data_IF_134281776621
#
_entry.id   IF_134281776621
#
_cell.length_a   1.000
_cell.length_b   1.000
_cell.length_c   1.000
_cell.angle_alpha   90.00
_cell.angle_beta   90.00
_cell.angle_gamma   90.00
#
_symmetry.space_group_name_H-M   'P 1'
#
loop_
_entity.id
_entity.type
_entity.pdbx_description
1 polymer ?
#
# COMPACT_ATOMS: atom_id res chain seq x y z
N UNK A 1 6.13 1.57 -2.91
CA UNK A 1 5.50 0.72 -4.10
C UNK A 1 6.59 -0.63 -4.61
N UNK A 2 7.58 -0.62 -4.73
CA UNK A 2 8.21 -1.27 -4.88
C UNK A 2 8.35 -2.60 -4.02
N UNK A 3 8.25 -2.62 -2.72
CA UNK A 3 7.42 -3.68 -1.97
C UNK A 3 5.81 -4.36 -2.37
N UNK A 4 5.04 -3.85 -3.01
CA UNK A 4 4.29 -3.82 -3.55
C UNK A 4 4.13 -4.83 -5.06
N UNK A 5 4.93 -4.39 -5.96
CA UNK A 5 5.34 -5.08 -6.85
C UNK A 5 5.65 -6.45 -6.65
N UNK A 6 6.27 -6.29 -5.72
CA UNK A 6 7.35 -7.53 -5.18
C UNK A 6 5.79 -9.03 -4.19
N UNK A 7 5.25 -7.82 -3.62
CA UNK A 7 4.23 -8.25 -2.90
C UNK A 7 3.18 -9.61 -3.82
N UNK A 8 2.75 -8.95 -5.21
CA UNK A 8 2.14 -9.30 -6.33
C UNK A 8 3.17 -10.40 -7.45
N UNK A 9 4.17 -10.23 -7.25
CA UNK A 9 5.14 -11.01 -8.29
C UNK A 9 5.05 -12.49 -7.44
N UNK A 10 4.52 -12.44 -5.96
CA UNK A 10 4.96 -13.17 -4.87
C UNK A 10 3.47 -14.71 -4.96
N UNK A 11 3.01 -13.81 -4.00
CA UNK A 11 1.66 -14.64 -3.68
C UNK A 11 0.49 -14.62 -5.06
N UNK A 12 0.50 -13.22 -5.10
CA UNK A 12 -0.65 -12.82 -5.92
C UNK A 12 -0.76 -13.80 -7.24
N UNK A 13 0.96 -14.19 -7.86
CA UNK A 13 1.11 -15.21 -8.55
C UNK A 13 1.20 -16.27 -8.59
N UNK A 14 2.29 -17.10 -7.32
CA UNK A 14 2.33 -18.44 -7.09
C UNK A 14 1.29 -19.12 -5.95
N UNK A 15 0.40 -18.37 -5.24
CA UNK A 15 -0.16 -18.16 -3.60
C UNK A 15 0.82 -19.01 -2.61
N UNK A 16 0.51 -20.01 -1.61
CA UNK A 16 0.96 -19.94 -0.44
C UNK A 16 1.90 -21.18 -1.64
N UNK A 17 3.06 -21.65 -0.77
CA UNK A 17 4.26 -22.90 -1.10
C UNK A 17 2.86 -24.03 -0.94
N UNK A 18 3.22 -25.37 -1.57
CA UNK A 18 1.97 -26.06 -1.16
C UNK A 18 2.48 -27.43 -0.13
N UNK A 19 2.28 -28.14 -0.15
CA UNK A 19 2.54 -29.05 1.43
C UNK A 19 3.89 -29.44 0.17
N UNK A 20 3.48 -29.92 -0.84
CA UNK A 20 4.57 -30.88 -1.61
C UNK A 20 6.41 -29.69 -2.00
N UNK A 21 6.03 -28.29 -1.84
CA UNK A 21 6.89 -27.74 -2.28
C UNK A 21 7.68 -27.26 -0.96
N UNK A 22 6.89 -27.19 0.27
CA UNK A 22 7.50 -27.27 1.45
C UNK A 22 8.91 -28.36 1.70
N UNK A 23 8.31 -29.63 1.11
CA UNK A 23 9.38 -30.68 1.29
C UNK A 23 10.32 -30.92 0.58
N UNK A 24 9.68 -30.56 -0.75
CA UNK A 24 10.54 -30.46 -2.37
C UNK A 24 11.61 -29.46 -2.28
N UNK A 25 10.97 -28.21 -1.96
CA UNK A 25 12.54 -27.35 -2.03
C UNK A 25 11.96 -26.12 -1.05
N UNK A 26 12.42 -26.62 0.11
CA UNK A 26 12.17 -25.99 1.80
C UNK A 26 12.99 -24.99 1.71
N UNK A 27 14.22 -24.82 1.30
CA UNK A 27 14.68 -23.01 1.54
C UNK A 27 13.80 -22.18 0.34
N UNK A 28 13.73 -22.94 -0.71
CA UNK A 28 12.91 -22.19 -1.98
C UNK A 28 10.94 -21.33 -1.42
N UNK A 29 10.77 -22.62 -0.28
CA UNK A 29 9.24 -22.37 0.49
C UNK A 29 9.18 -21.30 1.37
N UNK A 30 10.48 -21.32 1.91
CA UNK A 30 11.32 -20.36 3.72
C UNK A 30 11.55 -18.98 2.44
N UNK A 31 12.26 -19.57 1.23
CA UNK A 31 12.31 -17.83 0.54
C UNK A 31 11.43 -17.11 0.19
N UNK A 32 10.35 -17.48 -0.03
CA UNK A 32 9.07 -17.21 -0.44
C UNK A 32 8.25 -16.91 0.22
N UNK A 33 8.41 -17.33 1.57
CA UNK A 33 7.09 -16.53 2.42
C UNK A 33 7.79 -15.37 3.04
N UNK A 34 9.30 -15.98 3.00
CA UNK A 34 9.91 -14.46 3.42
C UNK A 34 10.09 -13.50 2.98
N UNK A 35 10.30 -13.47 1.56
CA UNK A 35 10.20 -12.61 0.42
C UNK A 35 8.20 -11.40 0.81
N UNK A 36 7.24 -12.68 1.07
CA UNK A 36 5.75 -12.09 1.50
C UNK A 36 6.18 -10.95 2.58
N UNK A 37 6.79 -11.88 3.66
CA UNK A 37 6.52 -11.09 4.68
C UNK A 37 7.32 -9.53 4.73
N UNK A 38 8.47 -9.40 4.40
CA UNK A 38 9.24 -8.64 3.82
C UNK A 38 8.65 -7.12 3.13
N UNK A 39 7.78 -8.00 2.13
CA UNK A 39 6.74 -6.65 1.26
C UNK A 39 5.34 -6.33 1.61
N UNK A 40 5.11 -7.38 2.57
CA UNK A 40 3.54 -7.13 2.86
C UNK A 40 3.57 -5.77 4.00
N UNK A 41 4.90 -5.56 4.55
CA UNK A 41 4.29 -4.30 5.36
C UNK A 41 4.42 -2.79 4.55
N UNK A 42 4.86 -2.82 3.15
CA UNK A 42 4.42 -1.36 2.08
C UNK A 42 3.33 -0.86 2.10
N UNK A 43 2.43 -1.63 2.38
CA UNK A 43 0.99 -0.67 2.44
C UNK A 43 1.04 -0.22 3.93
N UNK A 44 1.33 -0.75 5.08
CA UNK A 44 1.61 0.20 6.31
C UNK A 44 2.49 1.12 6.22
N UNK A 45 3.33 1.00 6.22
CA UNK A 45 4.68 2.09 6.20
C UNK A 45 3.70 3.17 4.86
N UNK A 46 3.20 2.79 3.74
CA UNK A 46 2.57 4.09 3.06
C UNK A 46 1.06 5.22 4.39
N UNK A 47 0.71 4.30 4.70
CA UNK A 47 -0.39 4.27 5.82
C UNK A 47 0.63 5.35 6.86
N UNK A 48 1.48 4.88 7.83
CA UNK A 48 2.09 5.21 8.58
C UNK A 48 2.79 6.57 8.47
N UNK A 49 3.53 6.60 6.92
CA UNK A 49 4.29 7.74 6.32
C UNK A 49 3.14 9.02 6.10
N UNK A 50 1.73 9.00 5.66
CA UNK A 50 0.61 9.59 5.81
C UNK A 50 0.47 10.00 7.16
N UNK A 51 0.31 9.45 8.14
CA UNK A 51 -0.02 10.05 9.31
C UNK A 51 0.86 10.57 10.07
N UNK A 52 2.72 10.43 10.03
CA UNK A 52 3.67 11.27 10.10
C UNK A 52 3.51 12.64 9.61
N UNK A 53 3.30 12.70 8.63
CA UNK A 53 3.29 14.54 7.94
C UNK A 53 2.30 14.97 8.30
N UNK A 54 0.95 14.09 8.46
CA UNK A 54 -0.20 14.14 9.11
C UNK A 54 -1.16 14.64 7.57
N UNK A 55 -2.07 14.34 7.13
CA UNK A 55 -2.69 14.52 5.89
C UNK A 55 -3.91 16.68 6.26
N UNK A 56 -3.41 17.17 5.62
CA UNK A 56 -4.02 18.32 5.39
C UNK A 56 -5.25 17.69 4.21
N UNK A 57 -6.32 18.28 4.66
CA UNK A 57 -7.21 17.69 3.48
C UNK A 57 -7.53 19.09 2.93
N UNK A 58 -7.12 18.95 1.27
CA UNK A 58 -7.23 20.12 0.18
C UNK A 58 -8.48 19.60 -1.15
N UNK A 59 -9.39 19.83 -0.91
CA UNK A 59 -9.85 19.64 -2.17
C UNK A 59 -9.60 19.50 -3.89
N UNK A 60 -8.32 20.77 -3.58
CA UNK A 60 -7.62 20.13 -4.94
C UNK A 60 -6.62 18.83 -4.68
N UNK A 61 -6.21 18.69 -3.79
CA UNK A 61 -5.40 17.13 -3.88
C UNK A 61 -6.35 16.51 -3.89
N UNK A 62 -7.40 15.48 -3.33
CA UNK A 62 -8.56 14.89 -3.65
C UNK A 62 -8.61 14.74 -4.93
N UNK A 63 -9.03 15.99 -6.30
CA UNK A 63 -9.36 16.01 -7.20
C UNK A 63 -8.06 15.67 -8.36
N UNK A 64 -7.02 16.16 -7.42
CA UNK A 64 -6.04 15.32 -8.46
C UNK A 64 -5.43 14.09 -7.98
N UNK A 65 -6.26 13.83 -6.92
CA UNK A 65 -5.91 12.04 -6.79
C UNK A 65 -6.93 11.04 -7.42
N UNK A 66 -8.05 11.83 -7.87
CA UNK A 66 -9.14 11.26 -8.28
C UNK A 66 -8.64 11.33 -10.08
N UNK A 67 -8.10 12.53 -10.64
CA UNK A 67 -8.15 12.49 -11.79
C UNK A 67 -6.70 11.61 -12.19
N UNK A 68 -5.76 11.52 -11.12
CA UNK A 68 -4.64 10.27 -11.20
C UNK A 68 -5.67 8.97 -11.09
N UNK A 69 -5.99 8.36 -10.54
CA UNK A 69 -7.10 7.13 -10.89
C UNK A 69 -7.45 7.26 -12.07
N UNK A 70 -8.63 8.24 -12.00
CA UNK A 70 -9.31 8.27 -13.65
C UNK A 70 -8.39 8.49 -15.03
N UNK A 71 -7.34 8.99 -14.99
CA UNK A 71 -6.18 9.36 -16.23
C UNK A 71 -5.64 7.66 -16.73
N UNK A 72 -5.34 7.02 -15.40
CA UNK A 72 -5.14 5.17 -15.65
C UNK A 72 -5.73 4.68 -15.99
N UNK A 73 -7.55 4.70 -15.47
CA UNK A 73 -8.33 3.33 -15.64
C UNK A 73 -8.78 3.88 -16.84
N UNK A 74 -8.70 5.09 -17.59
CA UNK A 74 -9.23 5.31 -19.10
C UNK A 74 -8.14 4.87 -19.69
N UNK A 75 -6.76 6.14 -19.21
CA UNK A 75 -5.82 5.50 -20.67
C UNK A 75 -5.03 4.09 -20.87
N UNK A 76 -4.85 3.17 -19.56
CA UNK A 76 -4.97 1.86 -19.94
C UNK A 76 -6.01 1.51 -20.75
N UNK A 77 -7.18 1.36 -20.69
CA UNK A 77 -8.11 0.90 -21.45
C UNK A 77 -8.03 1.44 -22.94
N UNK A 78 -8.19 2.70 -23.10
CA UNK A 78 -8.14 3.26 -24.23
C UNK A 78 -6.48 2.41 -25.15
N UNK A 79 -5.36 2.11 -24.35
CA UNK A 79 -4.28 2.05 -24.76
C UNK A 79 -4.51 0.43 -25.30
N UNK A 80 -4.90 -0.58 -24.60
CA UNK A 80 -5.25 -1.94 -25.05
C UNK A 80 -6.47 -2.33 -25.56
N UNK A 81 -7.55 -1.01 -26.03
CA UNK A 81 -8.21 -0.88 -27.13
C UNK A 81 -7.50 -0.84 -28.16
N UNK A 82 -6.84 0.03 -28.79
CA UNK A 82 -5.45 0.63 -29.56
C UNK A 82 -4.71 -0.36 -29.75
N UNK A 83 -4.31 -1.35 -29.02
CA UNK A 83 -3.71 -2.49 -29.34
C UNK A 83 -4.02 -3.75 -29.49
N UNK A 84 -5.35 -4.03 -30.01
CA UNK A 84 -6.50 -4.78 -30.45
C UNK A 84 -6.13 -5.99 -29.00
N UNK A 85 -5.92 -5.67 -28.41
CA UNK A 85 -6.19 -6.92 -27.68
C UNK A 85 -7.31 -6.68 -25.65
N UNK A 86 -8.02 -5.49 -26.12
CA UNK A 86 -9.62 -5.62 -25.77
C UNK A 86 -10.31 -4.86 -26.66
N UNK A 87 -11.69 -5.64 -27.02
CA UNK A 87 -12.72 -4.82 -27.91
C UNK A 87 -13.01 -3.63 -27.99
N UNK A 88 -13.56 -2.54 -28.03
CA UNK A 88 -14.12 -1.52 -27.48
C UNK A 88 -15.17 -1.88 -27.06
N UNK A 89 -15.90 -1.62 -26.09
CA UNK A 89 -17.23 -1.79 -25.44
C UNK A 89 -17.38 -0.23 -24.44
N UNK A 90 -18.43 0.33 -25.00
CA UNK A 90 -19.09 1.82 -24.36
C UNK A 90 -19.26 1.68 -22.85
N UNK A 91 -20.32 0.55 -22.36
CA UNK A 91 -19.89 -0.45 -20.83
C UNK A 91 -18.57 -0.56 -20.51
N UNK A 92 -17.70 -0.57 -20.90
CA UNK A 92 -17.00 -0.59 -20.25
C UNK A 92 -15.99 0.46 -20.24
N UNK A 93 -15.71 0.98 -21.28
CA UNK A 93 -15.37 2.59 -20.96
C UNK A 93 -15.96 3.41 -20.05
N UNK A 94 -17.29 3.77 -20.03
CA UNK A 94 -18.22 4.11 -19.22
C UNK A 94 -17.94 3.85 -17.51
N UNK A 95 -17.57 2.33 -17.43
CA UNK A 95 -17.10 2.24 -16.05
C UNK A 95 -15.61 2.82 -15.69
N UNK A 96 -14.43 2.64 -16.96
CA UNK A 96 -13.30 3.65 -16.26
C UNK A 96 -13.40 4.54 -15.78
N UNK A 97 -14.74 5.34 -15.72
CA UNK A 97 -15.01 6.62 -15.27
C UNK A 97 -15.08 6.67 -13.08
N UNK A 98 -15.28 5.06 -13.11
CA UNK A 98 -15.46 5.33 -11.76
C UNK A 98 -14.11 4.24 -11.13
N UNK A 99 -13.48 5.23 -10.54
CA UNK A 99 -12.16 4.28 -10.25
C UNK A 99 -11.79 3.94 -8.59
N UNK A 100 -13.11 3.80 -7.90
CA UNK A 100 -13.58 3.53 -6.73
C UNK A 100 -14.55 2.29 -6.79
N UNK A 101 -14.41 2.10 -7.63
CA UNK A 101 -14.75 0.44 -7.29
C UNK A 101 -14.57 -0.86 -6.66
N UNK A 102 -14.41 -0.46 -5.27
CA UNK A 102 -14.18 -1.57 -4.31
C UNK A 102 -13.86 -2.85 -4.74
N UNK A 103 -14.56 -3.62 -5.84
CA UNK A 103 -14.73 -4.72 -5.79
C UNK A 103 -13.20 -4.77 -6.86
N UNK A 104 -12.30 -4.03 -7.29
CA UNK A 104 -11.31 -4.25 -8.51
C UNK A 104 -10.31 -3.35 -7.54
N UNK A 105 -10.29 -2.50 -6.41
CA UNK A 105 -9.41 -1.77 -6.51
C UNK A 105 -9.90 -0.93 -4.73
N UNK A 106 -9.65 -2.32 -3.51
CA UNK A 106 -9.48 -1.68 -2.26
C UNK A 106 -9.07 -0.62 -1.80
N UNK A 107 -7.64 -0.15 -2.34
CA UNK A 107 -6.80 0.59 -1.88
C UNK A 107 -7.63 1.95 -1.23
N UNK A 108 -7.53 2.55 -2.80
CA UNK A 108 -7.58 3.71 -3.09
C UNK A 108 -8.80 4.56 -2.51
N UNK A 109 -10.21 3.48 -2.67
CA UNK A 109 -11.45 3.99 -2.09
C UNK A 109 -10.93 4.13 -0.56
N UNK A 110 -10.29 3.10 0.29
CA UNK A 110 -10.10 3.16 1.13
C UNK A 110 -9.36 4.35 2.03
N UNK A 111 -8.21 4.75 1.90
CA UNK A 111 -7.34 5.86 1.57
C UNK A 111 -7.92 7.32 1.58
N UNK A 112 -8.67 7.33 0.21
CA UNK A 112 -9.57 8.48 0.23
C UNK A 112 -10.58 8.64 1.25
N UNK A 113 -10.95 7.74 1.75
CA UNK A 113 -11.87 7.37 3.17
C UNK A 113 -11.11 7.82 4.29
N UNK A 114 -9.62 7.58 4.57
CA UNK A 114 -8.82 8.06 5.29
C UNK A 114 -8.38 9.77 5.39
N UNK A 115 -8.55 9.81 4.50
CA UNK A 115 -8.14 11.76 3.85
C UNK A 115 -9.12 12.41 4.46
N UNK A 116 -10.47 11.95 4.44
CA UNK A 116 -11.97 12.75 4.66
C UNK A 116 -11.80 12.82 6.18
N UNK A 117 -11.36 11.59 6.72
CA UNK A 117 -11.46 11.85 7.92
C UNK A 117 -10.36 12.13 8.99
N UNK A 118 -9.19 12.35 8.07
CA UNK A 118 -7.82 12.61 8.72
C UNK A 118 -7.52 14.03 9.99
N UNK A 119 -8.80 15.04 8.92
CA UNK A 119 -8.56 16.53 9.86
C UNK A 119 -9.35 16.19 11.23
N UNK A 120 -10.47 15.24 11.46
CA UNK A 120 -11.32 14.96 12.69
C UNK A 120 -10.07 14.08 13.78
N UNK A 121 -9.72 13.16 12.91
CA UNK A 121 -8.28 12.98 14.07
C UNK A 121 -7.79 13.41 14.63
N UNK A 122 -7.01 14.49 13.67
CA UNK A 122 -5.21 15.74 13.56
C UNK A 122 -6.70 16.10 15.02
N UNK A 123 -7.70 16.72 14.97
CA UNK A 123 -7.83 17.64 15.92
C UNK A 123 -8.40 16.85 17.08
N UNK A 124 -8.65 15.75 17.00
CA UNK A 124 -8.44 14.61 18.32
C UNK A 124 -7.65 15.09 19.02
N UNK A 125 -6.27 14.46 18.34
CA UNK A 125 -4.76 14.11 18.72
C UNK A 125 -4.16 15.39 19.12
N UNK A 126 -4.82 16.77 18.61
CA UNK A 126 -3.76 18.11 19.38
C UNK A 126 -4.71 18.65 20.16
N UNK A 127 -5.90 18.12 21.50
CA UNK A 127 -5.81 18.44 22.11
C UNK A 127 -5.64 17.37 23.40
N UNK A 128 -4.97 16.53 22.79
CA UNK A 128 -4.37 15.76 24.20
C UNK A 128 -2.94 15.13 24.45
N UNK A 129 -2.29 15.40 25.71
CA UNK A 129 -1.38 14.97 25.53
C UNK A 129 -0.51 13.78 25.36
N UNK A 130 0.54 13.80 25.16
CA UNK A 130 1.52 12.75 24.42
C UNK A 130 1.20 11.11 25.44
N UNK A 131 0.58 11.55 26.72
CA UNK A 131 0.33 10.07 27.44
C UNK A 131 -0.94 9.59 27.43
N UNK A 132 -1.85 10.50 26.93
CA UNK A 132 -3.23 10.29 26.41
C UNK A 132 -3.15 9.52 25.07
N UNK A 133 -2.30 9.79 24.17
CA UNK A 133 -2.23 10.03 23.10
C UNK A 133 -1.64 8.19 23.08
N UNK A 134 -0.65 8.35 23.73
CA UNK A 134 -0.16 6.64 24.01
C UNK A 134 -1.29 5.79 24.38
N UNK A 135 -1.43 6.12 25.40
CA UNK A 135 -2.85 4.96 26.09
C UNK A 135 -3.57 4.80 25.54
N UNK A 136 -4.21 5.79 24.07
CA UNK A 136 -5.02 5.31 23.33
C UNK A 136 -4.70 4.68 22.15
N UNK A 137 -3.70 4.56 21.60
CA UNK A 137 -3.05 3.45 20.98
C UNK A 137 -2.75 2.45 21.56
N UNK A 138 -2.11 2.18 22.65
CA UNK A 138 -2.35 0.54 23.64
C UNK A 138 -3.52 0.16 23.30
N UNK A 139 -4.49 0.92 23.91
CA UNK A 139 -6.01 0.13 23.96
C UNK A 139 -6.53 0.10 22.40
N UNK A 140 -6.61 1.28 21.52
CA UNK A 140 -7.04 0.55 20.20
C UNK A 140 -6.24 -0.85 19.66
N UNK A 141 -5.41 -0.50 19.86
CA UNK A 141 -4.29 -2.17 19.25
C UNK A 141 -4.53 -2.87 20.02
N UNK A 142 -5.05 -3.06 21.42
CA UNK A 142 -5.10 -4.63 22.37
C UNK A 142 -6.79 -4.86 21.68
N UNK A 143 -7.56 -4.03 21.61
CA UNK A 143 -8.63 -4.17 21.14
C UNK A 143 -8.99 -4.17 19.58
N UNK A 144 -7.90 -3.85 18.94
CA UNK A 144 -7.76 -4.71 17.25
C UNK A 144 -6.84 -5.48 17.23
N UNK A 145 -6.51 -6.24 18.02
CA UNK A 145 -5.77 -7.02 18.03
C UNK A 145 -7.21 -8.45 18.58
N UNK A 146 -7.54 -8.41 19.78
CA UNK A 146 -8.54 -9.36 20.20
C UNK A 146 -9.64 -9.53 19.90
N UNK A 147 -10.58 -8.12 19.34
CA UNK A 147 -11.68 -8.37 18.52
C UNK A 147 -11.65 -7.91 16.92
N UNK A 148 -10.14 -7.47 16.63
CA UNK A 148 -10.27 -7.68 15.44
C UNK A 148 -9.56 -8.69 14.26
N UNK A 149 -8.21 -8.79 14.75
CA UNK A 149 -7.40 -9.53 14.08
C UNK A 149 -7.73 -11.40 14.20
N UNK A 150 -7.84 -11.39 15.80
CA UNK A 150 -8.09 -12.86 15.93
C UNK A 150 -9.90 -13.37 16.25
N UNK A 151 -10.89 -12.35 16.63
CA UNK A 151 -11.84 -12.78 16.17
C UNK A 151 -12.77 -12.19 14.76
N UNK A 152 -12.60 -10.99 14.39
CA UNK A 152 -12.76 -10.41 13.64
C UNK A 152 -14.35 -9.59 13.99
N UNK A 153 -14.55 -9.50 15.04
CA UNK A 153 -15.50 -9.05 15.14
C UNK A 153 -16.38 -7.35 14.97
N UNK A 154 -14.82 -6.94 14.93
CA UNK A 154 -14.57 -5.23 14.71
C UNK A 154 -14.06 -5.00 12.94
N UNK A 155 -14.99 -6.06 12.62
CA UNK A 155 -14.50 -5.55 10.82
C UNK A 155 -13.35 -4.98 10.16
N UNK A 156 -12.27 -4.89 10.77
CA UNK A 156 -10.95 -5.01 10.65
C UNK A 156 -10.41 -5.10 8.92
N UNK A 157 -11.17 -6.75 8.80
CA UNK A 157 -11.35 -6.97 7.43
C UNK A 157 -9.97 -6.90 7.03
N UNK A 158 -9.04 -8.03 7.87
CA UNK A 158 -7.56 -8.06 7.75
C UNK A 158 -6.68 -6.98 7.53
N UNK A 159 -6.77 -5.88 7.80
CA UNK A 159 -6.40 -4.39 7.71
C UNK A 159 -6.80 -3.65 6.01
N UNK A 160 -8.03 -4.43 5.76
CA UNK A 160 -8.49 -3.32 4.39
C UNK A 160 -9.42 -2.69 4.55
N UNK A 161 -9.45 -2.21 6.18
CA UNK A 161 -10.41 -1.26 6.37
C UNK A 161 -10.41 -0.01 6.65
N UNK A 162 -11.20 1.10 6.70
CA UNK A 162 -11.04 2.40 7.39
C UNK A 162 -10.31 2.78 8.95
N UNK A 163 -11.08 1.71 9.60
CA UNK A 163 -10.83 1.59 11.01
C UNK A 163 -9.00 1.35 10.98
N UNK A 164 -9.08 0.03 10.30
CA UNK A 164 -7.16 0.01 10.21
C UNK A 164 -6.36 1.08 9.89
N UNK A 165 -7.04 1.67 9.13
CA UNK A 165 -6.09 2.65 8.38
C UNK A 165 -5.84 4.33 9.32
N UNK A 166 -7.12 4.37 9.94
CA UNK A 166 -7.28 4.90 11.32
C UNK A 166 -6.10 5.09 12.46
N UNK A 167 -5.88 3.55 12.88
CA UNK A 167 -4.69 3.16 13.38
C UNK A 167 -3.75 3.28 13.66
N UNK A 168 -3.62 2.97 11.80
CA UNK A 168 -1.98 2.98 11.61
C UNK A 168 -1.97 4.81 11.14
N UNK A 169 -2.09 5.59 10.99
CA UNK A 169 -2.70 6.96 10.87
C UNK A 169 -2.05 7.45 11.59
N UNK A 170 -3.02 7.25 12.97
CA UNK A 170 -2.68 7.62 14.39
C UNK A 170 -1.06 7.17 15.37
N UNK A 171 -0.66 6.30 14.82
CA UNK A 171 0.64 5.80 15.29
C UNK A 171 1.45 6.25 14.66
N UNK A 172 1.67 6.57 13.03
CA UNK A 172 2.32 7.67 12.58
C UNK A 172 2.18 8.82 12.90
N UNK A 173 0.94 9.50 13.31
CA UNK A 173 0.84 11.27 13.40
C UNK A 173 1.63 10.91 14.84
N UNK A 174 1.43 10.07 15.94
CA UNK A 174 2.06 9.91 17.32
C UNK A 174 3.70 10.06 17.46
N UNK A 175 4.40 9.54 15.86
CA UNK A 175 5.43 9.68 15.91
C UNK A 175 5.90 10.67 15.30
N UNK A 176 5.23 11.74 14.47
CA UNK A 176 5.77 13.01 13.89
C UNK A 176 5.55 14.02 14.90
N UNK A 177 4.33 13.59 16.19
CA UNK A 177 4.13 14.49 17.06
C UNK A 177 5.52 14.45 17.58
N UNK A 178 6.11 13.37 18.34
CA UNK A 178 7.06 12.89 19.50
C UNK A 178 8.34 12.41 18.97
N UNK A 179 8.98 12.85 18.25
CA UNK A 179 10.30 11.85 17.42
C UNK A 179 11.33 11.93 18.94
N UNK A 180 11.41 12.36 19.72
CA UNK A 180 12.70 11.94 21.08
C UNK A 180 12.15 10.90 21.43
N UNK A 181 10.80 10.40 21.54
CA UNK A 181 10.68 8.42 22.43
C UNK A 181 11.13 7.58 21.10
N UNK A 182 11.60 8.15 19.55
CA UNK A 182 11.81 6.96 18.25
C UNK A 182 12.93 6.92 18.88
N UNK A 183 14.22 8.41 18.64
CA UNK A 183 15.70 8.40 18.43
C UNK A 183 16.44 7.84 19.54
N UNK A 184 15.55 7.21 20.50
CA UNK A 184 16.45 6.38 21.25
C UNK A 184 16.73 4.74 21.11
N UNK A 185 16.51 4.64 19.65
CA UNK A 185 16.96 2.84 19.35
C UNK A 185 17.71 3.81 17.88
N UNK A 186 18.73 2.41 17.92
CA UNK A 186 19.86 2.21 16.54
C UNK A 186 18.85 1.89 15.11
N UNK A 187 19.45 2.79 14.21
CA UNK A 187 18.69 2.36 12.96
C UNK A 187 19.04 0.69 12.70
N UNK A 188 20.48 0.16 13.26
CA UNK A 188 20.57 -1.30 12.55
C UNK A 188 19.94 -2.08 14.01
N UNK A 189 19.42 -1.67 15.36
CA UNK A 189 17.78 -2.42 16.17
C UNK A 189 17.38 -2.66 14.89
N UNK A 190 16.16 -1.25 14.42
CA UNK A 190 15.39 -1.66 14.02
C UNK A 190 15.11 -2.40 12.41
N UNK A 191 16.30 -2.48 11.71
CA UNK A 191 16.33 -3.03 10.61
C UNK A 191 16.10 -4.23 11.30
N UNK A 192 17.21 -4.89 12.47
CA UNK A 192 16.98 -5.73 13.34
C UNK A 192 15.79 -6.45 13.16
N UNK A 193 15.05 -5.48 13.72
CA UNK A 193 13.45 -6.02 14.32
C UNK A 193 12.87 -6.05 13.09
N UNK A 194 13.09 -5.23 12.13
CA UNK A 194 12.44 -5.81 10.76
C UNK A 194 12.56 -7.14 9.88
N UNK A 195 14.14 -7.89 10.03
CA UNK A 195 14.40 -9.00 9.83
C UNK A 195 14.08 -9.88 10.50
N UNK A 196 14.32 -9.51 11.64
CA UNK A 196 13.90 -10.82 12.96
C UNK A 196 12.49 -11.51 12.76
N UNK A 197 11.72 -10.42 12.91
CA UNK A 197 10.21 -10.33 12.75
C UNK A 197 10.07 -11.08 12.01
N UNK A 198 9.88 -10.61 10.67
CA UNK A 198 9.55 -11.26 9.51
C UNK A 198 9.98 -12.34 9.03
N UNK A 199 11.32 -13.15 9.60
CA UNK A 199 12.05 -14.29 9.60
C UNK A 199 11.27 -15.03 10.38
N UNK A 200 11.26 -14.70 11.85
CA UNK A 200 10.57 -15.82 12.47
C UNK A 200 9.29 -16.14 12.20
N UNK A 201 8.39 -14.98 11.77
CA UNK A 201 7.11 -15.38 11.35
C UNK A 201 7.02 -15.88 10.55
N UNK A 202 7.99 -15.87 9.09
CA UNK A 202 7.72 -16.82 8.16
C UNK A 202 8.43 -18.31 8.64
N UNK A 203 9.36 -18.34 9.28
CA UNK A 203 10.19 -20.29 9.57
C UNK A 203 9.00 -20.83 10.68
N UNK A 204 7.89 -19.78 11.49
CA UNK A 204 6.42 -20.27 12.37
C UNK A 204 5.70 -21.00 10.99
N UNK A 205 5.21 -19.66 10.26
CA UNK A 205 4.41 -20.50 8.87
C UNK A 205 5.18 -21.75 8.30
N UNK A 206 6.15 -21.79 7.65
CA UNK A 206 6.86 -22.94 7.14
C UNK A 206 7.08 -24.48 8.05
N UNK A 207 7.29 -23.80 9.19
CA UNK A 207 7.03 -25.25 9.79
C UNK A 207 5.52 -25.79 10.24
N UNK A 208 5.16 -24.55 10.51
CA UNK A 208 3.14 -25.57 10.76
C UNK A 208 3.54 -25.51 9.32
N UNK A 209 3.12 -25.56 8.17
CA UNK A 209 2.76 -26.38 7.33
C UNK A 209 3.83 -27.40 6.72
N UNK A 210 4.99 -27.50 7.42
CA UNK A 210 5.85 -28.99 7.00
C UNK A 210 5.57 -30.01 8.27
N UNK A 211 5.20 -29.52 9.24
CA UNK A 211 5.14 -30.21 10.38
C UNK A 211 3.27 -30.80 10.31
N UNK A 212 2.19 -30.21 10.12
CA UNK A 212 0.93 -30.55 10.24
C UNK A 212 0.19 -30.84 9.18
N UNK A 213 1.31 -31.12 7.60
CA UNK A 213 0.78 -31.79 6.64
C UNK A 213 -0.52 -31.13 6.08
N UNK A 214 -0.91 -30.19 6.35
CA UNK A 214 -1.84 -29.10 5.88
C UNK A 214 -0.76 -28.09 5.31
N UNK A 215 -2.60 -27.55 3.94
CA UNK A 215 -2.04 -26.32 3.37
C UNK A 215 -2.02 -24.83 4.70
N UNK A 216 -0.84 -23.84 4.48
CA UNK A 216 -0.65 -23.02 5.17
C UNK A 216 -1.68 -22.00 5.24
N UNK A 217 -2.83 -22.22 4.45
CA UNK A 217 -3.78 -21.27 4.75
C UNK A 217 -5.17 -22.51 5.11
N UNK A 218 -5.08 -23.95 5.29
CA UNK A 218 -5.94 -24.32 5.64
C UNK A 218 -6.21 -24.21 7.56
N UNK A 219 -5.75 -23.12 8.60
CA UNK A 219 -6.22 -22.92 9.28
C UNK A 219 -6.22 -21.23 9.44
N UNK A 220 -7.64 -21.04 9.95
CA UNK A 220 -8.14 -19.14 9.65
C UNK A 220 -6.88 -18.73 10.33
N UNK A 221 -6.46 -18.84 11.23
CA UNK A 221 -5.29 -17.77 11.89
C UNK A 221 -3.92 -17.98 11.36
N UNK A 222 -3.27 -18.94 10.30
CA UNK A 222 -2.00 -18.71 9.86
C UNK A 222 -2.38 -17.91 8.62
N UNK A 223 -3.39 -18.00 7.81
CA UNK A 223 -4.09 -17.34 7.45
C UNK A 223 -3.83 -15.91 7.09
N UNK A 224 -3.69 -15.51 8.42
CA UNK A 224 -4.11 -14.27 9.00
C UNK A 224 -2.54 -13.88 9.06
N UNK A 225 -1.40 -14.36 9.89
CA UNK A 225 -0.89 -14.06 10.17
C UNK A 225 0.36 -12.81 9.51
N UNK A 226 0.09 -13.16 7.80
CA UNK A 226 0.77 -12.48 6.82
C UNK A 226 -0.84 -11.07 6.72
N UNK A 227 -1.56 -11.00 7.32
CA UNK A 227 -2.68 -9.57 7.22
C UNK A 227 -2.08 -8.50 7.43
N UNK A 228 -2.50 -7.45 6.77
CA UNK A 228 -2.26 -6.16 7.31
C UNK A 228 -2.64 -5.48 8.71
N UNK A 229 -3.37 -5.84 9.17
CA UNK A 229 -3.94 -5.98 10.49
C UNK A 229 -3.32 -7.02 11.38
N UNK A 230 -2.22 -7.87 11.10
CA UNK A 230 -1.29 -8.39 12.06
C UNK A 230 -0.71 -7.63 13.06
N UNK A 231 -0.26 -7.78 14.24
CA UNK A 231 0.15 -7.04 15.02
C UNK A 231 2.21 -7.12 15.06
N UNK A 232 2.26 -8.14 14.53
CA UNK A 232 3.40 -8.46 14.11
C UNK A 232 3.78 -7.59 12.56
N UNK A 233 2.77 -7.87 11.52
CA UNK A 233 3.18 -6.83 10.32
C UNK A 233 3.07 -5.35 10.82
N UNK A 234 1.96 -4.88 11.91
CA UNK A 234 2.82 -3.53 12.42
C UNK A 234 3.91 -2.98 12.47
N UNK A 235 3.82 -4.09 13.67
CA UNK A 235 5.64 -3.91 14.36
C UNK A 235 6.57 -3.60 13.40
N UNK A 236 6.68 -4.41 12.49
CA UNK A 236 7.77 -4.95 11.26
C UNK A 236 7.52 -3.54 9.85
N UNK A 237 6.30 -3.24 10.16
CA UNK A 237 6.17 -2.01 9.34
C UNK A 237 6.62 -0.90 9.94
N UNK A 238 6.47 -0.23 11.71
CA UNK A 238 6.97 0.44 12.21
C UNK A 238 8.50 0.36 12.23
N UNK A 239 8.55 -0.64 12.39
CA UNK A 239 10.35 -0.71 12.85
C UNK A 239 11.36 -0.21 11.26
N UNK A 240 10.78 -0.57 10.07
CA UNK A 240 11.30 -0.32 8.62
C UNK A 240 11.04 1.39 8.57
N UNK A 241 9.55 1.65 8.78
CA UNK A 241 9.61 3.33 8.93
C UNK A 241 10.52 4.15 9.63
N UNK A 242 11.05 3.64 11.12
CA UNK A 242 11.53 4.50 11.99
C UNK A 242 13.18 4.42 11.56
N UNK A 243 13.69 3.04 10.98
CA UNK A 243 14.91 2.72 10.32
C UNK A 243 14.86 4.14 9.45
N UNK A 244 14.03 4.35 7.95
CA UNK A 244 14.20 4.85 7.07
C UNK A 244 14.10 6.67 7.52
N UNK A 245 13.11 7.23 8.61
CA UNK A 245 13.00 8.47 8.93
C UNK A 245 14.26 8.57 9.59
N UNK A 246 15.16 8.50 10.23
CA UNK A 246 16.49 9.11 10.88
C UNK A 246 17.23 9.34 10.39
N UNK A 247 17.07 8.84 7.83
CA UNK A 247 18.06 9.16 7.09
C UNK A 247 17.76 10.65 6.75
N UNK A 248 18.81 11.16 6.71
CA UNK A 248 18.72 12.95 6.56
C UNK A 248 19.66 12.97 5.08
N UNK A 249 18.44 12.60 4.27
CA UNK A 249 18.81 13.06 2.81
C UNK A 249 17.97 13.79 2.22
N UNK A 250 18.84 14.47 1.05
CA UNK A 250 18.17 15.80 0.28
C UNK A 250 19.13 14.82 -1.11
N UNK A 251 17.89 14.91 -1.67
CA UNK A 251 18.02 14.22 -3.63
C UNK A 251 17.05 14.57 -4.20
N UNK A 252 17.40 15.23 -5.46
CA UNK A 252 16.49 15.80 -6.38
C UNK A 252 16.26 14.44 -7.60
N UNK A 253 16.38 13.81 -7.15
CA UNK A 253 16.39 11.98 -8.08
C UNK A 253 15.62 11.34 -6.92
N UNK A 254 15.55 11.50 -5.83
CA UNK A 254 14.65 10.56 -4.67
C UNK A 254 13.42 11.37 -5.13
N UNK A 255 13.21 12.67 -5.19
CA UNK A 255 12.20 13.58 -5.06
C UNK A 255 11.27 13.98 -6.11
N UNK A 256 11.92 13.30 -7.49
CA UNK A 256 11.47 12.83 -8.57
C UNK A 256 10.87 11.81 -8.97
N UNK A 257 11.21 10.73 -8.14
CA UNK A 257 11.25 9.15 -8.40
C UNK A 257 9.43 9.63 -7.56
N UNK A 258 9.97 9.95 -6.38
CA UNK A 258 8.78 9.87 -4.64
C UNK A 258 7.54 10.87 -5.22
N UNK A 259 7.89 11.59 -6.17
CA UNK A 259 6.48 12.35 -6.19
C UNK A 259 5.44 11.16 -7.69
N UNK A 260 5.63 10.15 -8.12
CA UNK A 260 5.13 9.15 -8.75
C UNK A 260 5.63 7.76 -8.63
N UNK A 261 5.42 7.58 -7.42
CA UNK A 261 4.98 6.10 -6.47
C UNK A 261 3.99 5.75 -6.78
N UNK A 262 3.07 6.20 -6.36
CA UNK A 262 1.63 6.24 -6.19
C UNK A 262 1.11 5.57 -7.49
N UNK A 263 1.45 6.30 -9.09
CA UNK A 263 1.14 5.72 -10.24
C UNK A 263 1.60 4.42 -10.62
N UNK A 264 2.73 4.27 -10.18
CA UNK A 264 3.67 2.63 -10.11
C UNK A 264 2.49 1.52 -10.20
N UNK A 265 1.82 2.14 -8.59
CA UNK A 265 0.19 1.28 -8.26
C UNK A 265 -1.15 1.04 -8.75
N UNK A 266 -1.18 2.04 -9.02
CA UNK A 266 -2.42 2.75 -10.35
C UNK A 266 -2.16 1.85 -11.49
N UNK A 267 -0.84 1.80 -12.09
CA UNK A 267 -1.00 1.23 -13.35
C UNK A 267 -0.93 -0.14 -13.09
N UNK A 268 0.05 -1.06 -12.18
CA UNK A 268 -0.03 -2.62 -12.22
C UNK A 268 -0.90 -3.38 -11.37
N UNK A 269 -1.47 -2.65 -10.31
CA UNK A 269 -2.47 -2.75 -9.73
C UNK A 269 -4.25 -3.23 -10.76
N UNK A 270 -3.98 -2.14 -11.83
CA UNK A 270 -5.29 -1.96 -12.61
C UNK A 270 -5.88 -3.53 -13.08
N UNK A 271 -7.08 -3.57 -12.81
CA UNK A 271 -7.73 -5.36 -13.02
C UNK A 271 -7.69 -5.55 -14.39
N UNK A 272 -7.20 -4.75 -15.54
CA UNK A 272 -6.96 -5.34 -16.72
C UNK A 272 -5.45 -5.59 -16.81
N UNK A 273 -4.52 -4.72 -16.20
CA UNK A 273 -3.09 -5.63 -16.38
C UNK A 273 -2.05 -6.47 -15.39
N UNK A 274 -3.16 -6.19 -14.34
CA UNK A 274 -2.38 -6.98 -12.90
C UNK A 274 -1.95 -8.69 -13.41
N UNK A 275 -3.28 -9.45 -14.28
CA UNK A 275 -3.01 -10.32 -14.86
C UNK A 275 -2.05 -10.76 -15.81
N UNK A 276 -1.34 -9.56 -16.89
CA UNK A 276 -0.43 -10.07 -17.30
C UNK A 276 0.92 -9.79 -16.72
N UNK A 277 0.53 -9.20 -15.66
CA UNK A 277 1.82 -8.83 -14.63
C UNK A 277 2.61 -10.27 -14.07
N UNK A 278 1.15 -10.61 -13.52
CA UNK A 278 1.69 -12.14 -12.39
C UNK A 278 1.58 -13.33 -13.18
N UNK A 279 0.92 -13.19 -15.14
CA UNK A 279 0.87 -14.31 -15.70
C UNK A 279 2.56 -13.94 -16.41
N UNK A 280 2.88 -12.94 -16.55
CA UNK A 280 4.18 -12.76 -17.31
C UNK A 280 5.47 -13.55 -16.54
N UNK A 281 5.21 -13.13 -14.89
CA UNK A 281 6.29 -13.25 -13.90
C UNK A 281 6.26 -15.09 -13.80
N UNK A 282 5.06 -15.67 -13.58
CA UNK A 282 4.75 -17.24 -13.53
C UNK A 282 5.46 -18.01 -14.83
N UNK A 283 5.01 -16.92 -16.23
CA UNK A 283 5.86 -17.55 -17.39
C UNK A 283 7.37 -17.92 -17.05
N UNK A 284 8.06 -16.76 -16.05
CA UNK A 284 9.35 -16.73 -16.06
C UNK A 284 10.37 -17.71 -15.05
N UNK A 285 9.21 -18.34 -14.25
CA UNK A 285 9.43 -19.18 -13.15
C UNK A 285 9.71 -20.98 -13.97
N UNK A 286 9.93 -21.06 -14.94
CA UNK A 286 10.25 -22.07 -16.03
C UNK A 286 11.89 -22.25 -15.85
N UNK A 287 12.52 -20.83 -15.53
CA UNK A 287 14.29 -21.15 -15.26
C UNK A 287 14.87 -21.25 -14.52
N UNK A 288 15.50 -21.82 -14.15
CA UNK A 288 16.36 -21.75 -12.98
C UNK A 288 16.35 -21.01 -12.05
N UNK A 289 16.13 -21.14 -10.52
CA UNK A 289 15.91 -20.36 -9.67
C UNK A 289 16.81 -18.91 -9.47
N UNK A 290 18.36 -18.95 -9.42
CA UNK A 290 18.76 -17.97 -9.68
C UNK A 290 18.76 -17.09 -11.18
N UNK A 291 18.34 -17.57 -11.94
CA UNK A 291 17.87 -17.13 -13.61
C UNK A 291 16.68 -16.11 -13.18
N UNK A 292 15.96 -16.96 -12.86
CA UNK A 292 14.75 -16.71 -12.70
C UNK A 292 13.76 -15.49 -11.45
N UNK A 293 15.36 -15.04 -10.33
CA UNK A 293 14.94 -14.02 -9.53
C UNK A 293 15.58 -12.83 -10.19
N UNK A 294 17.19 -13.21 -10.79
CA UNK A 294 17.13 -12.13 -11.67
C UNK A 294 16.42 -11.41 -12.95
N UNK A 295 15.69 -11.93 -13.64
CA UNK A 295 14.45 -11.77 -14.25
C UNK A 295 13.33 -11.02 -13.82
N UNK A 296 13.32 -11.76 -12.67
CA UNK A 296 11.89 -11.07 -12.03
C UNK A 296 12.66 -9.58 -11.40
N UNK A 297 13.60 -9.41 -10.81
CA UNK A 297 13.97 -8.58 -10.55
C UNK A 297 14.38 -7.47 -11.38
N UNK A 298 14.86 -7.59 -12.77
CA UNK A 298 14.56 -6.57 -13.82
C UNK A 298 13.45 -5.81 -14.21
N UNK A 299 12.71 -7.04 -14.22
CA UNK A 299 10.89 -6.72 -14.59
C UNK A 299 10.42 -5.98 -13.98
N UNK A 300 10.24 -6.33 -12.71
CA UNK A 300 10.60 -5.24 -11.97
C UNK A 300 10.37 -3.67 -11.96
N UNK A 301 11.68 -3.67 -11.75
CA UNK A 301 12.23 -2.40 -11.94
C UNK A 301 12.05 -1.69 -13.49
N UNK A 302 11.74 -2.59 -14.67
CA UNK A 302 11.19 -1.82 -15.63
C UNK A 302 10.03 -1.44 -15.67
N UNK A 303 8.42 -2.60 -14.57
CA UNK A 303 7.38 -1.44 -14.35
C UNK A 303 7.60 -0.84 -13.71
N UNK A 304 8.28 -0.26 -12.43
CA UNK A 304 8.60 0.71 -11.60
C UNK A 304 9.55 2.10 -12.51
N UNK A 305 10.31 1.67 -13.47
CA UNK A 305 10.57 2.98 -13.73
C UNK A 305 9.55 3.35 -14.91
N UNK A 306 9.46 2.23 -15.65
CA UNK A 306 8.07 2.71 -16.95
C UNK A 306 7.05 3.46 -16.78
N UNK A 307 6.64 2.87 -15.47
CA UNK A 307 5.32 3.45 -14.58
C UNK A 307 5.92 5.16 -14.23
N UNK A 308 7.01 5.17 -13.35
CA UNK A 308 7.31 6.70 -13.32
C UNK A 308 7.34 7.39 -14.52
N UNK A 309 7.95 7.30 -15.60
CA UNK A 309 8.07 7.55 -16.98
C UNK A 309 6.90 8.14 -17.58
N UNK A 310 5.65 7.42 -17.23
CA UNK A 310 4.32 7.41 -17.83
C UNK A 310 3.59 8.83 -16.78
N UNK A 311 4.01 8.36 -15.60
CA UNK A 311 3.20 9.30 -14.79
C UNK A 311 4.20 10.88 -14.98
N UNK A 312 5.71 10.82 -15.67
CA UNK A 312 5.53 11.77 -15.71
C UNK A 312 5.23 13.00 -16.77
N UNK A 313 4.34 12.41 -18.12
CA UNK A 313 3.71 12.60 -18.72
C UNK A 313 2.25 13.15 -17.95
N UNK A 314 1.77 12.31 -17.24
CA UNK A 314 0.83 12.53 -16.81
C UNK A 314 0.69 13.78 -15.90
N UNK A 315 1.67 14.44 -14.75
CA UNK A 315 1.97 15.46 -14.51
C UNK A 315 1.83 16.82 -15.04
N UNK A 316 2.61 16.43 -16.08
CA UNK A 316 2.83 17.65 -17.21
C UNK A 316 1.18 17.90 -17.59
N UNK A 317 0.34 17.03 -18.04
CA UNK A 317 -1.20 17.36 -18.50
C UNK A 317 -1.88 17.56 -17.14
N UNK A 318 -1.42 17.50 -16.52
CA UNK A 318 -2.30 17.89 -14.86
C UNK A 318 -2.09 19.48 -14.81
N UNK A 319 -0.83 19.55 -14.79
CA UNK A 319 -0.17 21.24 -14.49
C UNK A 319 -0.81 22.29 -15.62
N UNK A 320 -0.31 21.54 -16.77
CA UNK A 320 -0.48 22.51 -17.82
C UNK A 320 -2.08 22.82 -18.45
N UNK A 321 -3.07 22.15 -17.80
CA UNK A 321 -4.55 21.88 -18.67
C UNK A 321 -5.46 22.06 -17.48
N UNK A 322 -5.22 20.64 -16.78
CA UNK A 322 -6.66 20.20 -15.17
C UNK A 322 -6.15 21.46 -14.49
N UNK A 323 -5.19 21.07 -14.04
CA UNK A 323 -5.11 22.49 -12.79
C UNK A 323 -5.19 23.73 -13.24
N UNK A 324 -5.01 24.36 -14.13
CA UNK A 324 -5.64 25.62 -14.37
C UNK A 324 -7.25 25.93 -15.06
N UNK A 325 -7.38 24.99 -15.71
CA UNK A 325 -9.09 24.48 -15.88
C UNK A 325 -9.84 24.52 -14.52
N UNK A 326 -8.76 23.56 -13.44
CA UNK A 326 -9.77 23.59 -12.56
C UNK A 326 -9.76 25.15 -11.57
N UNK A 327 -8.69 25.77 -11.47
CA UNK A 327 -8.82 27.18 -10.58
C UNK A 327 -9.77 27.87 -11.53
N UNK A 328 -9.78 28.26 -12.74
CA UNK A 328 -11.10 29.04 -13.26
C UNK A 328 -12.55 28.66 -13.30
N UNK A 329 -12.58 27.18 -13.45
CA UNK A 329 -13.83 26.93 -12.66
C UNK A 329 -14.63 27.41 -11.50
N UNK A 330 -13.23 26.94 -10.15
CA UNK A 330 -13.62 27.13 -9.02
C UNK A 330 -13.80 29.01 -9.17
N UNK A 331 -12.94 29.52 -9.68
CA UNK A 331 -13.26 30.93 -9.27
C UNK A 331 -14.49 31.32 -9.86
N UNK A 332 -14.78 31.02 -11.28
CA UNK A 332 -16.25 31.19 -12.09
C UNK A 332 -17.44 30.71 -10.87
N UNK A 333 -17.38 29.74 -9.84
CA UNK A 333 -18.34 29.54 -8.91
C UNK A 333 -18.29 29.83 -7.84
N UNK A 334 -17.16 30.63 -7.36
CA UNK A 334 -17.11 31.32 -6.15
C UNK A 334 -17.73 32.72 -6.91
N UNK A 335 -17.46 33.25 -7.95
CA UNK A 335 -18.34 34.52 -8.75
C UNK A 335 -19.57 34.57 -8.45
N UNK A 336 -20.47 33.16 -8.90
CA UNK A 336 -21.40 32.82 -9.17
C UNK A 336 -22.63 32.61 -7.79
N UNK A 337 -22.28 32.83 -6.65
CA UNK A 337 -22.26 32.63 -5.07
C UNK A 337 -22.62 31.48 -4.50
N UNK A 338 -22.33 30.07 -5.20
CA UNK A 338 -22.52 28.77 -5.19
C UNK A 338 -21.30 28.13 -3.77
N UNK A 339 -22.08 27.84 -2.67
CA UNK A 339 -21.34 27.56 -1.95
C UNK A 339 -20.47 26.48 -2.16
N UNK A 340 -18.64 27.21 -2.00
CA UNK A 340 -17.97 25.99 -1.72
C UNK A 340 -17.55 25.31 -0.41
N UNK A 341 -17.58 23.99 -0.70
CA UNK A 341 -17.32 23.40 0.58
C UNK A 341 -15.82 24.04 0.99
N UNK A 342 -16.24 24.71 2.14
CA UNK A 342 -14.80 25.11 2.78
C UNK A 342 -14.64 23.69 3.84
N UNK A 343 -13.77 22.74 4.16
CA UNK A 343 -13.12 22.06 5.04
C UNK A 343 -12.45 22.84 5.80
N UNK A 344 -12.48 22.05 7.21
CA UNK A 344 -11.96 22.71 8.11
C UNK A 344 -10.53 22.01 8.26
N UNK A 345 -9.90 23.20 8.72
CA UNK A 345 -8.33 23.46 8.25
C UNK A 345 -7.53 22.16 9.77
#
# INVERSE_FOLDING_TARGET
>A
MLLVLILHANYLTFHFPTFEALHDQPLGSLGRIWSESLAIVGVNVFVLISGYFGIRLRIKGMVSLLFQAAFYTIGIYLTLVALDLEPFQSKAFLRTFYPLDRSKEWFLPTYLSLMIFAPLLNSFIQKQNKQMHRNYLIFFYILSTLFGFLSDQLGVQNGYSLISFCGIYLLGRYFGLYPEEINRYKTTTLIGIYLGISFAQSLALFAYGYISGLSIEANALTGKFLSYASPLNILTAVALFLAFSRLKLQSRAINWIASSTFAVYLIHCNGRLIGYYTGYIHGLSEHPVGVFLGMVAVFILLVFAGSILIDKVRLLLWEWIFSPLYDRLRSSWEKRGWPLLRLPE
#
